data_IF_961058072907
#
_entry.id   IF_961058072907
#
_cell.length_a   1.000
_cell.length_b   1.000
_cell.length_c   1.000
_cell.angle_alpha   90.00
_cell.angle_beta   90.00
_cell.angle_gamma   90.00
#
_symmetry.space_group_name_H-M   'P 1'
#
loop_
_entity.id
_entity.type
_entity.pdbx_description
1 polymer ?
#
# COMPACT_ATOMS: atom_id res chain seq x y z
N UNK A 1 -11.15 5.25 -21.31
CA UNK A 1 -10.69 6.34 -20.19
C UNK A 1 -9.84 5.52 -19.24
N UNK A 2 -8.51 5.88 -18.88
CA UNK A 2 -7.44 5.31 -18.01
C UNK A 2 -8.35 4.95 -16.61
N UNK A 3 -8.07 4.23 -15.96
CA UNK A 3 -7.96 3.86 -14.23
C UNK A 3 -7.57 4.54 -14.01
N UNK A 4 -7.69 5.09 -12.35
CA UNK A 4 -7.15 6.10 -11.48
C UNK A 4 -6.93 5.23 -10.03
N UNK A 5 -5.91 5.59 -9.22
CA UNK A 5 -5.90 5.20 -8.02
C UNK A 5 -4.93 6.23 -7.22
N UNK A 6 -5.23 5.59 -5.53
CA UNK A 6 -4.63 6.63 -4.91
C UNK A 6 -3.81 5.69 -3.86
N UNK A 7 -2.60 6.33 -3.44
CA UNK A 7 -2.17 5.99 -2.74
C UNK A 7 -1.64 6.49 -1.82
N UNK A 8 -1.89 5.57 -0.51
CA UNK A 8 -1.97 6.70 0.78
C UNK A 8 -1.16 5.52 1.69
N UNK A 9 0.35 6.33 1.89
CA UNK A 9 1.47 5.80 2.95
C UNK A 9 1.48 5.97 4.40
N UNK A 10 1.72 5.03 5.40
CA UNK A 10 2.14 5.20 6.65
C UNK A 10 3.46 4.22 6.85
N UNK A 11 4.11 5.00 7.41
CA UNK A 11 5.81 4.47 8.20
C UNK A 11 6.96 5.35 7.70
N UNK A 12 8.18 4.41 7.40
CA UNK A 12 9.16 5.33 7.26
C UNK A 12 9.87 5.27 5.81
N UNK A 13 11.50 5.95 5.53
CA UNK A 13 11.77 5.70 4.41
C UNK A 13 11.45 5.01 3.21
N UNK A 14 11.35 3.31 3.79
CA UNK A 14 11.16 2.22 3.27
C UNK A 14 9.96 2.15 2.75
N UNK A 15 8.87 2.28 3.40
CA UNK A 15 7.32 2.46 3.17
C UNK A 15 7.40 3.40 1.88
N UNK A 16 8.00 4.55 1.76
CA UNK A 16 8.01 5.77 1.18
C UNK A 16 8.68 4.87 -0.56
N UNK A 17 9.55 4.35 -0.54
CA UNK A 17 10.68 3.55 -1.48
C UNK A 17 9.64 2.64 -2.08
N UNK A 18 8.98 1.59 -1.18
CA UNK A 18 7.61 1.13 -1.77
C UNK A 18 6.71 1.79 -2.19
N UNK A 19 6.53 2.56 -1.67
CA UNK A 19 5.57 3.38 -2.37
C UNK A 19 5.46 4.34 -3.69
N UNK A 20 7.04 3.79 -4.02
CA UNK A 20 7.49 4.16 -5.60
C UNK A 20 7.29 3.28 -6.55
N UNK A 21 7.87 2.25 -5.72
CA UNK A 21 7.61 0.74 -6.82
C UNK A 21 6.23 0.49 -6.93
N UNK A 22 5.24 0.71 -5.90
CA UNK A 22 3.84 0.28 -6.11
C UNK A 22 3.37 1.36 -7.33
N UNK A 23 3.65 2.29 -7.34
CA UNK A 23 3.38 3.41 -8.25
C UNK A 23 3.56 2.97 -9.97
N UNK A 24 4.91 3.06 -9.72
CA UNK A 24 5.54 2.26 -11.01
C UNK A 24 4.52 0.95 -11.37
N UNK A 25 4.73 -0.02 -10.70
CA UNK A 25 3.86 -1.58 -11.41
C UNK A 25 2.30 -0.90 -11.12
N UNK A 26 1.61 -0.48 -10.92
CA UNK A 26 0.04 0.24 -10.90
C UNK A 26 -0.12 0.70 -12.27
N UNK A 27 0.92 1.85 -12.67
CA UNK A 27 1.18 2.53 -14.28
C UNK A 27 1.39 1.95 -15.36
N UNK A 28 2.38 0.70 -14.84
CA UNK A 28 2.33 -0.20 -15.81
C UNK A 28 1.64 -1.57 -16.57
N UNK A 29 0.31 -1.56 -15.05
CA UNK A 29 -1.08 -2.08 -14.94
C UNK A 29 -1.92 -1.06 -15.92
N UNK A 30 -1.84 0.54 -16.03
CA UNK A 30 -2.57 1.67 -16.83
C UNK A 30 -3.17 1.94 -15.66
N UNK A 31 -3.26 2.17 -14.16
CA UNK A 31 -3.70 2.89 -13.32
C UNK A 31 -2.75 4.20 -12.94
N UNK A 32 -3.60 5.26 -13.30
CA UNK A 32 -2.78 6.04 -13.26
C UNK A 32 -3.02 6.99 -12.06
N UNK A 33 -2.39 7.69 -11.29
CA UNK A 33 -2.39 8.61 -9.95
C UNK A 33 -3.43 9.72 -9.99
N UNK A 34 -4.44 9.52 -8.83
CA UNK A 34 -5.01 10.85 -8.68
C UNK A 34 -6.19 10.60 -8.74
N UNK A 35 -7.41 11.51 -8.97
CA UNK A 35 -9.02 11.38 -9.16
C UNK A 35 -9.56 12.14 -7.85
N UNK A 36 -10.86 12.40 -8.32
CA UNK A 36 -11.57 12.86 -6.97
C UNK A 36 -12.82 11.35 -6.44
N UNK A 37 -12.73 10.53 -7.80
CA UNK A 37 -13.38 9.40 -7.42
C UNK A 37 -12.40 8.33 -8.19
N UNK A 38 -11.62 7.94 -7.30
CA UNK A 38 -10.43 6.76 -7.78
C UNK A 38 -11.33 5.33 -7.87
N UNK A 39 -10.47 4.77 -9.07
CA UNK A 39 -11.22 3.22 -9.19
C UNK A 39 -10.66 2.07 -8.08
N UNK A 40 -9.50 2.93 -7.46
CA UNK A 40 -8.78 1.77 -6.18
C UNK A 40 -7.81 2.58 -5.38
N UNK A 41 -7.63 2.62 -4.03
CA UNK A 41 -7.07 3.19 -2.77
C UNK A 41 -5.98 2.11 -2.70
N UNK A 42 -4.97 2.10 -3.00
CA UNK A 42 -4.00 1.36 -1.74
C UNK A 42 -3.48 2.04 -0.81
N UNK A 43 -3.80 1.08 0.48
CA UNK A 43 -3.63 1.71 1.96
C UNK A 43 -1.94 0.87 1.96
N UNK A 44 -0.70 1.56 1.95
CA UNK A 44 0.76 0.97 2.49
C UNK A 44 0.85 1.71 4.09
N UNK A 45 0.53 0.37 5.10
CA UNK A 45 0.36 0.68 6.16
C UNK A 45 1.81 0.19 6.71
N UNK A 46 2.31 0.63 8.69
CA UNK A 46 3.30 0.66 9.00
C UNK A 46 2.84 0.18 10.85
N UNK A 47 3.76 -1.13 11.45
CA UNK A 47 3.32 -1.71 12.61
C UNK A 47 4.66 -1.72 13.43
N UNK A 48 5.56 -0.73 13.23
CA UNK A 48 6.88 -1.00 14.18
C UNK A 48 6.82 -0.53 14.79
N UNK A 49 5.44 0.65 15.50
CA UNK A 49 4.81 0.55 17.04
C UNK A 49 3.78 0.89 16.63
N UNK A 50 2.76 0.44 18.37
CA UNK A 50 1.79 0.54 18.58
C UNK A 50 0.99 1.84 18.08
N UNK A 51 1.41 3.10 18.06
CA UNK A 51 0.79 3.99 17.38
C UNK A 51 1.09 4.47 16.15
N UNK A 52 1.99 3.73 15.56
CA UNK A 52 1.79 3.15 13.97
C UNK A 52 1.01 2.37 13.35
N UNK A 53 0.71 1.50 14.40
CA UNK A 53 -0.49 0.05 14.09
C UNK A 53 -1.96 1.12 14.34
N UNK A 54 -1.98 1.54 14.89
CA UNK A 54 -3.32 2.55 15.53
C UNK A 54 -3.70 3.70 14.56
N UNK A 55 -2.32 4.25 13.69
CA UNK A 55 -2.94 5.47 12.97
C UNK A 55 -2.88 4.37 11.13
N UNK A 56 -2.12 2.92 11.40
CA UNK A 56 -2.73 2.26 10.27
C UNK A 56 -3.89 2.25 9.71
N UNK A 57 -4.29 1.35 11.16
CA UNK A 57 -6.03 1.23 11.36
C UNK A 57 -6.82 3.06 10.96
N UNK A 58 -6.47 3.77 11.47
CA UNK A 58 -7.72 5.09 11.38
C UNK A 58 -7.55 5.59 9.76
N UNK A 59 -6.03 5.75 8.85
CA UNK A 59 -6.41 5.77 7.60
C UNK A 59 -6.59 4.71 6.87
N UNK A 60 -7.13 3.65 7.10
CA UNK A 60 -7.62 2.23 6.28
C UNK A 60 -9.06 3.02 6.60
N UNK A 61 -9.77 3.07 7.76
CA UNK A 61 -11.22 3.21 7.96
C UNK A 61 -11.26 4.88 7.29
N UNK A 62 -10.36 5.73 6.89
CA UNK A 62 -10.47 6.79 6.41
C UNK A 62 -10.80 6.62 4.89
N UNK A 63 -10.17 5.56 4.74
CA UNK A 63 -9.93 5.75 3.06
C UNK A 63 -11.35 4.87 2.90
N UNK A 64 -11.65 3.80 3.59
CA UNK A 64 -13.36 3.68 3.26
C UNK A 64 -14.21 4.34 2.80
N UNK A 65 -14.41 5.32 4.22
CA UNK A 65 -15.41 6.31 4.16
C UNK A 65 -15.00 7.40 3.35
N UNK A 66 -13.92 7.96 2.87
CA UNK A 66 -13.66 9.20 2.22
C UNK A 66 -13.89 8.54 0.35
N UNK A 67 -13.93 6.91 0.34
CA UNK A 67 -14.04 6.34 -1.16
C UNK A 67 -14.54 5.78 -1.18
N UNK A 68 -15.96 5.35 -0.75
CA UNK A 68 -16.70 4.39 -0.70
C UNK A 68 -17.52 3.33 -1.63
N UNK A 69 -16.91 3.95 -3.10
CA UNK A 69 -16.71 2.82 -3.87
C UNK A 69 -15.78 2.81 -4.89
N UNK A 70 -14.72 3.08 -4.05
CA UNK A 70 -13.31 2.31 -4.63
C UNK A 70 -12.57 1.25 -3.67
N UNK A 71 -12.36 0.61 -4.66
CA UNK A 71 -11.91 -0.81 -4.27
C UNK A 71 -10.41 -0.56 -3.28
N UNK A 72 -10.81 -0.45 -2.13
CA UNK A 72 -9.82 -0.78 -1.13
C UNK A 72 -8.74 -2.13 -0.56
N UNK A 73 -7.62 -1.64 -1.33
CA UNK A 73 -6.31 -2.78 -1.07
C UNK A 73 -5.84 -1.92 -0.06
N UNK A 74 -5.47 -3.10 0.92
CA UNK A 74 -3.93 -3.00 1.81
C UNK A 74 -2.68 -3.52 1.69
N UNK A 75 -1.73 -3.06 2.17
CA UNK A 75 -0.69 -3.45 2.19
C UNK A 75 0.11 -3.29 3.24
N UNK A 76 1.90 -3.64 3.14
CA UNK A 76 2.87 -3.26 4.39
C UNK A 76 2.57 -3.96 5.29
N UNK A 77 3.17 -3.71 6.30
CA UNK A 77 3.79 -4.33 7.26
C UNK A 77 2.73 -4.67 8.42
N UNK A 78 1.92 -3.51 8.76
CA UNK A 78 0.59 -3.99 9.26
C UNK A 78 -0.71 -4.60 8.84
N UNK A 79 -0.72 -4.58 7.53
CA UNK A 79 -1.46 -6.06 6.87
C UNK A 79 -0.69 -7.09 7.25
N UNK A 80 1.00 -7.43 6.90
CA UNK A 80 1.52 -8.66 6.99
C UNK A 80 0.89 -9.14 8.36
N UNK A 81 1.66 -7.97 9.74
CA UNK A 81 1.19 -8.57 11.15
C UNK A 81 -0.16 -8.74 11.27
N UNK A 82 -0.88 -8.60 10.93
CA UNK A 82 -2.03 -8.47 11.39
C UNK A 82 -3.40 -8.53 10.26
N UNK A 83 -3.10 -9.81 8.91
CA UNK A 83 -3.58 -9.95 8.02
C UNK A 83 -5.52 -10.27 8.75
N UNK A 84 -5.62 -11.25 8.98
CA UNK A 84 -7.03 -11.70 9.51
C UNK A 84 -7.36 -10.22 10.02
N UNK A 85 -7.27 -9.55 10.92
CA UNK A 85 -7.77 -8.54 11.59
C UNK A 85 -8.15 -7.34 10.80
N UNK A 86 -7.45 -7.54 9.54
CA UNK A 86 -7.20 -5.96 8.47
C UNK A 86 -8.58 -6.36 7.35
N UNK A 87 -8.31 -8.21 7.15
CA UNK A 87 -9.48 -8.27 6.27
C UNK A 87 -10.81 -8.52 6.48
N UNK A 88 -11.08 -8.34 8.10
CA UNK A 88 -11.90 -8.67 8.69
C UNK A 88 -12.82 -7.26 8.48
N UNK A 89 -12.30 -6.08 8.65
CA UNK A 89 -12.42 -4.94 8.63
C UNK A 89 -13.47 -4.52 7.58
N UNK A 90 -14.53 -3.80 7.28
CA UNK A 90 -15.91 -3.35 7.00
C UNK A 90 -15.32 -2.54 5.99
N UNK A 91 -15.63 -2.37 4.50
CA UNK A 91 -14.92 -2.22 3.30
C UNK A 91 -13.28 -2.13 2.85
N UNK A 92 -12.59 -2.95 3.49
CA UNK A 92 -11.54 -3.61 2.85
C UNK A 92 -11.68 -4.83 1.76
N UNK A 93 -11.52 -4.28 0.67
CA UNK A 93 -11.75 -5.29 -0.54
C UNK A 93 -10.55 -6.61 -0.29
N UNK A 94 -9.53 -6.47 -0.10
CA UNK A 94 -8.07 -7.26 -0.32
C UNK A 94 -6.91 -6.61 0.71
N UNK A 95 -6.32 -7.65 1.02
CA UNK A 95 -5.29 -7.75 1.53
C UNK A 95 -3.85 -8.35 1.01
N UNK A 96 -2.87 -7.32 0.34
CA UNK A 96 -2.46 -7.64 -0.76
C UNK A 96 -0.61 -7.40 -0.45
N UNK A 97 0.19 -8.32 -0.13
CA UNK A 97 1.73 -8.36 -0.31
C UNK A 97 2.37 -7.48 -1.35
N UNK A 98 3.24 -6.42 -1.33
CA UNK A 98 3.81 -5.71 -2.50
C UNK A 98 4.60 -6.79 -3.30
N UNK A 99 5.23 -7.76 -2.87
CA UNK A 99 5.86 -9.34 -3.61
C UNK A 99 5.17 -10.03 -4.02
N UNK A 100 4.04 -10.62 -4.06
CA UNK A 100 3.29 -10.92 -4.51
C UNK A 100 2.09 -10.45 -5.97
N UNK A 101 2.89 -9.25 -6.46
CA UNK A 101 2.10 -9.05 -7.85
C UNK A 101 1.51 -8.41 -7.33
N UNK A 102 1.02 -7.31 -6.66
CA UNK A 102 0.40 -6.54 -5.75
C UNK A 102 -0.63 -5.30 -7.02
N UNK A 103 0.05 -4.80 -8.12
CA UNK A 103 -0.38 -4.56 -9.19
C UNK A 103 -0.70 -5.12 -10.09
N UNK A 104 -0.32 -6.34 -10.41
CA UNK A 104 -1.33 -7.52 -11.05
C UNK A 104 -2.56 -7.91 -10.42
N UNK A 105 -2.64 -7.88 -9.68
CA UNK A 105 -3.52 -8.57 -8.49
C UNK A 105 -4.68 -7.05 -8.65
N UNK A 106 -4.44 -6.44 -7.97
CA UNK A 106 -5.11 -4.76 -8.22
C UNK A 106 -5.87 -4.47 -9.17
N UNK A 107 -5.09 -5.32 -10.51
CA UNK A 107 -6.06 -5.08 -11.88
C UNK A 107 -6.57 -5.89 -12.25
N UNK A 108 -6.87 -7.23 -11.56
CA UNK A 108 -7.92 -8.07 -11.53
C UNK A 108 -8.95 -8.06 -11.05
N UNK A 109 -8.98 -6.77 -9.89
CA UNK A 109 -10.73 -6.23 -9.44
C UNK A 109 -10.88 -5.44 -10.36
N UNK A 110 -10.07 -4.52 -10.57
CA UNK A 110 -10.72 -3.39 -11.58
C UNK A 110 -10.19 -3.44 -12.73
N UNK A 111 -10.14 -3.66 -13.05
CA UNK A 111 -9.10 -3.99 -14.67
C UNK A 111 -8.15 -3.78 -15.28
N UNK A 112 -6.79 -4.18 -16.05
CA UNK A 112 -5.74 -4.12 -16.55
C UNK A 112 -6.02 -2.45 -17.69
N UNK A 113 -5.18 -1.60 -17.63
CA UNK A 113 -5.26 -0.84 -19.22
C UNK A 113 -3.96 -0.95 -20.10
N UNK A 114 -3.98 0.25 -20.44
CA UNK A 114 -2.94 0.65 -21.49
C UNK A 114 -1.91 1.52 -20.51
N UNK A 115 -0.34 1.50 -20.35
CA UNK A 115 0.79 1.89 -19.37
C UNK A 115 0.80 3.19 -19.52
N UNK A 116 0.66 3.72 -18.65
CA UNK A 116 0.03 5.71 -18.03
C UNK A 116 1.56 5.82 -17.78
N UNK A 117 1.87 7.22 -18.06
CA UNK A 117 3.43 7.40 -17.31
C UNK A 117 2.74 8.21 -15.78
N UNK A 118 4.25 7.64 -14.68
CA UNK A 118 4.04 8.28 -13.44
C UNK A 118 5.03 9.71 -13.72
N UNK A 119 4.03 10.47 -12.92
CA UNK A 119 4.62 11.63 -12.48
C UNK A 119 4.92 11.59 -11.51
N UNK A 120 5.99 11.87 -10.53
CA UNK A 120 6.38 12.29 -9.06
C UNK A 120 6.35 13.41 -8.84
N UNK A 121 6.38 14.21 -7.34
CA UNK A 121 5.93 15.66 -7.02
C UNK A 121 7.72 16.25 -6.75
N UNK A 122 8.51 15.12 -5.97
CA UNK A 122 9.27 14.92 -6.01
C UNK A 122 10.89 14.88 -6.46
N UNK A 123 12.30 14.97 -6.70
CA UNK A 123 13.17 15.30 -7.54
C UNK A 123 13.95 14.15 -6.76
N UNK A 124 13.49 13.89 -4.98
CA UNK A 124 14.46 12.78 -4.42
C UNK A 124 13.48 11.71 -3.87
N UNK A 125 14.47 10.43 -3.84
CA UNK A 125 14.00 9.29 -3.95
C UNK A 125 14.39 8.59 -2.95
N UNK A 126 13.77 8.03 -2.40
CA UNK A 126 14.54 6.87 -1.19
C UNK A 126 14.83 5.34 -2.15
N UNK A 127 15.75 5.32 -1.62
CA UNK A 127 16.65 3.63 -2.63
C UNK A 127 16.57 2.56 -1.32
N UNK A 128 15.72 1.72 -1.69
CA UNK A 128 15.54 0.41 -0.36
C UNK A 128 16.68 -0.51 -0.96
N UNK A 129 17.88 -0.06 0.10
CA UNK A 129 18.77 -0.84 0.63
C UNK A 129 18.96 -2.64 1.04
N UNK A 130 18.10 -2.21 1.93
CA UNK A 130 17.81 -4.06 2.70
C UNK A 130 16.00 -3.42 3.21
N UNK A 131 15.77 -4.21 3.34
CA UNK A 131 13.64 -4.61 3.87
C UNK A 131 13.46 -5.20 4.86
N UNK A 132 14.26 -6.03 5.37
CA UNK A 132 14.18 -6.68 6.68
C UNK A 132 15.52 -6.59 8.10
N UNK A 133 15.54 -7.37 8.76
CA UNK A 133 16.65 -7.55 9.90
C UNK A 133 16.69 -8.56 10.72
N UNK A 134 18.02 -9.40 10.36
CA UNK A 134 18.29 -10.49 11.33
C UNK A 134 18.27 -10.26 12.35
N UNK A 135 18.61 -9.34 13.48
CA UNK A 135 19.02 -8.98 14.85
C UNK A 135 17.79 -9.52 15.23
N UNK A 136 18.51 -10.18 16.74
CA UNK A 136 17.24 -11.01 17.60
C UNK A 136 17.41 -9.60 19.00
N UNK A 137 16.47 -8.54 18.76
CA UNK A 137 16.09 -7.51 19.64
C UNK A 137 14.51 -8.56 19.84
N UNK A 138 14.40 -8.38 21.64
CA UNK A 138 13.68 -8.92 22.01
C UNK A 138 12.28 -7.91 22.02
N UNK A 139 12.03 -6.88 21.45
CA UNK A 139 11.08 -5.84 21.33
C UNK A 139 10.82 -6.02 20.07
N UNK A 140 11.52 -6.11 18.98
CA UNK A 140 11.67 -5.29 17.14
C UNK A 140 10.90 -6.77 16.68
N UNK A 141 9.49 -6.34 16.05
CA UNK A 141 9.02 -6.57 15.18
C UNK A 141 9.05 -7.20 13.61
N UNK A 142 10.24 -6.16 13.33
CA UNK A 142 10.62 -6.09 12.15
C UNK A 142 11.29 -7.68 11.42
N UNK A 143 11.84 -8.67 11.86
CA UNK A 143 12.14 -10.07 11.74
C UNK A 143 10.91 -11.08 11.37
N UNK A 144 9.87 -10.24 11.93
CA UNK A 144 8.68 -11.14 11.49
C UNK A 144 7.46 -10.42 10.47
N UNK A 145 7.96 -9.39 9.98
CA UNK A 145 6.72 -8.39 8.82
C UNK A 145 7.36 -7.87 7.65
N UNK A 146 8.99 -8.10 7.65
CA UNK A 146 9.63 -7.71 6.74
C UNK A 146 10.94 -8.65 6.82
N UNK A 147 11.78 -9.42 7.08
CA UNK A 147 12.22 -10.59 7.07
C UNK A 147 11.97 -12.25 6.50
#
# INVERSE_FOLDING_TARGET
>A
MGRTGVLRTLGCRLNQAESDEILLALADCGIGTGGSAPDVVVVNTCTVTSEASSASRKLIRRSVREFPDATVVVTGCYAVARSEDVAAMEGVDAVLPIKDGLAGRVAEYIGAGVPVPVLFPSPRRNLKVQTGCDEHCTFCIVPRTRG
#
